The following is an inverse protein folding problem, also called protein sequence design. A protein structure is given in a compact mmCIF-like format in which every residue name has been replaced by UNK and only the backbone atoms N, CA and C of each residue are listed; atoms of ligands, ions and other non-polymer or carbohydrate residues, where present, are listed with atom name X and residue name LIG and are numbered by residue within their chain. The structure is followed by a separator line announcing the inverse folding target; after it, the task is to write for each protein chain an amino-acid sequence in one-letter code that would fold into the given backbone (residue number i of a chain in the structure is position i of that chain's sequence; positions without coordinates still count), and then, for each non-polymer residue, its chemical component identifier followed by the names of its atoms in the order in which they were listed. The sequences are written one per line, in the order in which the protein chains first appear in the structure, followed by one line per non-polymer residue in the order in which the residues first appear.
data_IF_272116927919
#
_entry.id   IF_272116927919
#
_cell.length_a   1.000
_cell.length_b   1.000
_cell.length_c   1.000
_cell.angle_alpha   90.00
_cell.angle_beta   90.00
_cell.angle_gamma   90.00
#
_symmetry.space_group_name_H-M   'P 1'
#
loop_
_entity.id
_entity.type
_entity.pdbx_description
1 polymer ?
#
# COMPACT_ATOMS: atom_id res chain seq x y z
N UNK A 1 -44.77 22.81 34.39
CA UNK A 1 -45.13 22.83 32.53
C UNK A 1 -43.91 23.27 32.17
N UNK A 2 -42.66 23.87 32.81
CA UNK A 2 -41.35 24.29 32.10
C UNK A 2 -40.27 22.92 32.40
N UNK A 3 -40.49 22.37 33.35
CA UNK A 3 -39.51 20.70 33.61
C UNK A 3 -40.02 19.59 32.60
N UNK A 4 -40.89 19.78 31.68
CA UNK A 4 -40.87 18.91 30.73
C UNK A 4 -40.39 19.24 29.27
N UNK A 5 -40.72 20.72 29.12
CA UNK A 5 -40.02 20.84 27.69
C UNK A 5 -38.36 20.90 27.88
N UNK A 6 -37.76 21.35 29.33
CA UNK A 6 -36.49 21.32 29.56
C UNK A 6 -35.99 19.95 29.16
N UNK A 7 -36.47 18.71 29.90
CA UNK A 7 -36.45 17.34 29.45
C UNK A 7 -36.32 16.89 27.76
N UNK A 8 -37.03 17.50 26.84
CA UNK A 8 -37.74 17.48 25.70
C UNK A 8 -36.52 18.11 24.66
N UNK A 9 -36.23 19.21 25.39
CA UNK A 9 -34.96 20.02 24.90
C UNK A 9 -33.63 19.34 25.05
N UNK A 10 -33.40 18.61 26.29
CA UNK A 10 -32.61 18.20 26.43
C UNK A 10 -32.43 17.03 25.68
N UNK A 11 -33.28 15.86 25.73
CA UNK A 11 -32.77 15.26 24.96
C UNK A 11 -32.86 15.04 23.24
N UNK A 12 -33.61 16.26 22.56
CA UNK A 12 -33.67 16.04 21.62
C UNK A 12 -32.37 16.60 21.27
N UNK A 13 -31.50 17.71 21.50
CA UNK A 13 -29.93 18.25 21.56
C UNK A 13 -28.72 17.26 22.07
N UNK A 14 -28.93 16.00 22.72
CA UNK A 14 -28.28 14.62 23.61
C UNK A 14 -28.10 13.98 21.64
N UNK A 15 -29.62 14.25 21.38
CA UNK A 15 -29.81 13.14 20.59
C UNK A 15 -28.68 13.47 18.67
N UNK A 16 -29.32 15.04 18.71
CA UNK A 16 -28.51 15.86 17.50
C UNK A 16 -26.87 15.54 17.57
N UNK A 17 -26.58 15.63 18.66
CA UNK A 17 -25.30 15.83 19.17
C UNK A 17 -24.22 14.21 18.99
N UNK A 18 -25.12 13.35 19.43
CA UNK A 18 -25.12 12.00 19.16
C UNK A 18 -24.32 11.83 17.91
N UNK A 19 -25.71 12.25 16.94
CA UNK A 19 -26.20 11.66 15.54
C UNK A 19 -25.11 12.99 14.70
N UNK A 20 -24.17 13.65 15.14
CA UNK A 20 -23.54 14.69 14.69
C UNK A 20 -21.95 13.99 14.87
N UNK A 21 -21.97 13.41 15.75
CA UNK A 21 -20.44 12.47 16.01
C UNK A 21 -20.13 11.43 15.67
N UNK A 22 -21.70 10.39 15.69
CA UNK A 22 -21.52 9.28 14.98
C UNK A 22 -21.36 9.17 13.54
N UNK A 23 -22.04 10.68 12.77
CA UNK A 23 -21.91 11.01 11.44
C UNK A 23 -20.52 11.70 10.43
N UNK A 24 -19.51 12.09 11.97
CA UNK A 24 -18.55 13.02 11.80
C UNK A 24 -17.19 11.66 12.12
N UNK A 25 -17.44 10.50 12.46
CA UNK A 25 -16.68 9.07 12.91
C UNK A 25 -17.16 8.20 11.10
N UNK A 26 -18.10 8.29 10.84
CA UNK A 26 -18.44 7.50 9.94
C UNK A 26 -17.92 8.50 8.10
N UNK A 27 -17.13 9.56 8.23
CA UNK A 27 -16.84 10.28 7.72
C UNK A 27 -15.06 10.13 7.41
N UNK A 28 -14.72 10.13 8.29
CA UNK A 28 -13.43 10.22 8.96
C UNK A 28 -12.72 8.43 8.88
N UNK A 29 -13.85 8.32 9.85
CA UNK A 29 -13.32 6.51 9.90
C UNK A 29 -13.18 6.49 11.21
N UNK A 30 -12.55 5.38 11.89
CA UNK A 30 -12.03 5.02 12.67
C UNK A 30 -11.02 4.83 13.26
N UNK A 31 -10.42 4.74 14.48
CA UNK A 31 -8.62 5.09 14.72
C UNK A 31 -8.36 3.47 14.42
N UNK A 32 -8.57 2.58 14.24
CA UNK A 32 -8.52 1.36 13.38
C UNK A 32 -8.35 1.21 12.06
N UNK A 33 -9.09 1.65 11.64
CA UNK A 33 -9.10 1.76 10.41
C UNK A 33 -7.84 2.59 9.89
N UNK A 34 -7.51 3.91 10.34
CA UNK A 34 -6.58 4.96 10.45
C UNK A 34 -5.13 4.14 10.89
N UNK A 35 -4.90 3.25 11.65
CA UNK A 35 -4.06 2.08 11.62
C UNK A 35 -3.72 1.28 11.03
N UNK A 36 -4.74 0.82 9.94
CA UNK A 36 -4.85 0.07 9.11
C UNK A 36 -3.96 0.72 7.64
N UNK A 37 -4.75 1.39 7.55
CA UNK A 37 -4.30 2.47 6.59
C UNK A 37 -2.41 2.75 6.05
N UNK A 38 -2.29 3.14 7.61
CA UNK A 38 -1.05 3.57 7.71
C UNK A 38 -0.44 2.16 7.54
N UNK A 39 -0.32 1.33 7.51
CA UNK A 39 0.32 -0.02 7.82
C UNK A 39 0.49 -0.52 6.20
N UNK A 40 -0.86 -0.57 5.04
CA UNK A 40 -1.29 -0.61 3.90
C UNK A 40 -0.56 0.16 3.09
N UNK A 41 -0.09 1.33 3.36
CA UNK A 41 0.56 2.77 2.79
C UNK A 41 1.93 2.67 2.84
N UNK A 42 2.44 1.75 4.27
CA UNK A 42 3.77 1.56 4.27
C UNK A 42 4.12 0.33 3.78
N UNK A 43 3.62 -0.51 3.96
CA UNK A 43 3.54 -2.14 2.60
C UNK A 43 3.68 -1.75 1.45
N UNK A 44 2.53 -0.75 0.85
CA UNK A 44 2.67 0.03 -0.82
C UNK A 44 4.63 0.66 -1.14
N UNK A 45 4.65 1.44 0.48
CA UNK A 45 5.78 1.97 0.14
C UNK A 45 7.64 1.34 -0.66
N UNK A 46 7.61 0.08 -0.01
CA UNK A 46 8.45 -0.50 0.54
C UNK A 46 8.23 -1.71 -0.58
N UNK A 47 6.68 -1.91 -1.41
CA UNK A 47 6.92 -2.45 -2.68
C UNK A 47 7.51 -1.67 -4.24
N UNK A 48 7.06 0.12 -3.57
CA UNK A 48 7.81 0.64 -4.24
C UNK A 48 8.87 1.49 -4.78
N UNK A 49 9.80 1.32 -3.07
CA UNK A 49 11.21 1.19 -3.49
C UNK A 49 11.92 0.09 -3.53
N UNK A 50 11.44 -1.36 -3.59
CA UNK A 50 11.67 -2.84 -4.19
C UNK A 50 11.80 -2.45 -5.51
N UNK A 51 10.49 -2.26 -6.48
CA UNK A 51 10.69 -1.87 -7.79
C UNK A 51 11.66 -0.83 -8.45
N UNK A 52 11.38 0.23 -7.79
CA UNK A 52 12.75 1.43 -8.02
C UNK A 52 13.99 0.81 -7.88
N UNK A 53 14.64 -0.04 -7.24
CA UNK A 53 15.71 -0.55 -7.30
C UNK A 53 15.82 -1.46 -7.97
N UNK A 54 14.94 -2.25 -8.88
CA UNK A 54 14.98 -3.39 -10.11
C UNK A 54 15.01 -2.61 -11.23
N UNK A 55 14.50 -1.56 -11.30
CA UNK A 55 14.67 -0.61 -12.43
C UNK A 55 15.75 -0.08 -12.37
N UNK A 56 16.48 0.49 -11.31
CA UNK A 56 17.93 1.17 -11.33
C UNK A 56 18.89 0.43 -11.68
N UNK A 57 18.85 -0.74 -11.72
CA UNK A 57 19.84 -2.09 -11.13
C UNK A 57 19.70 -2.86 -12.66
N UNK A 58 18.35 -2.47 -13.14
CA UNK A 58 18.40 -3.71 -14.52
C UNK A 58 18.05 -3.36 -15.83
N UNK A 59 17.21 -1.82 -15.72
CA UNK A 59 16.89 -1.20 -16.97
C UNK A 59 17.71 -0.05 -17.12
N UNK A 60 17.97 0.32 -18.70
CA UNK A 60 19.34 1.25 -19.38
C UNK A 60 18.28 2.22 -19.88
N UNK A 61 18.56 3.63 -19.52
CA UNK A 61 17.67 4.64 -20.49
C UNK A 61 18.05 4.67 -21.84
N UNK A 62 18.88 3.99 -22.22
CA UNK A 62 19.44 4.19 -23.50
C UNK A 62 19.32 2.95 -24.15
N UNK A 63 18.68 1.79 -23.56
CA UNK A 63 18.84 0.47 -24.29
C UNK A 63 17.19 0.15 -23.72
N UNK A 64 16.04 0.33 -24.56
CA UNK A 64 14.91 -0.55 -23.96
C UNK A 64 14.76 -1.51 -24.24
N UNK A 65 15.04 -2.46 -25.26
CA UNK A 65 14.43 -4.09 -26.03
C UNK A 65 15.35 -4.94 -24.62
N UNK A 66 16.18 -4.53 -24.33
CA UNK A 66 17.16 -5.85 -23.02
C UNK A 66 17.62 -5.27 -22.27
N UNK A 67 17.82 -5.66 -21.17
CA UNK A 67 17.81 -5.38 -19.06
C UNK A 67 19.62 -5.57 -20.19
N UNK A 68 20.27 -4.20 -18.91
CA UNK A 68 21.24 -3.99 -18.56
C UNK A 68 22.12 -4.66 -17.31
N UNK A 69 21.06 -5.27 -16.89
CA UNK A 69 21.76 -6.83 -15.78
C UNK A 69 20.11 -7.46 -16.20
N UNK A 70 20.81 -9.09 -15.75
CA UNK A 70 19.68 -10.27 -15.82
C UNK A 70 18.82 -9.34 -14.13
N UNK A 71 17.39 -10.14 -14.11
CA UNK A 71 16.60 -9.85 -12.78
C UNK A 71 17.33 -10.30 -11.48
N UNK A 72 17.64 -9.71 -10.42
CA UNK A 72 17.72 -10.43 -9.34
C UNK A 72 17.32 -11.62 -9.20
N UNK A 73 18.07 -12.63 -8.61
CA UNK A 73 16.95 -14.41 -8.25
C UNK A 73 15.92 -13.19 -6.75
N UNK A 74 16.38 -13.25 -6.23
CA UNK A 74 16.03 -13.05 -4.97
C UNK A 74 16.07 -11.82 -4.34
N UNK A 75 14.80 -10.99 -3.24
CA UNK A 75 15.27 -9.86 -2.45
C UNK A 75 16.31 -9.70 -1.96
N UNK A 76 16.97 -10.64 -1.28
CA UNK A 76 18.25 -10.58 -0.26
C UNK A 76 19.51 -10.39 -1.83
N UNK A 77 19.46 -10.94 -2.63
CA UNK A 77 20.22 -10.65 -3.84
C UNK A 77 19.82 -8.83 -4.30
N UNK A 78 18.46 -8.70 -4.39
CA UNK A 78 18.35 -6.97 -4.52
C UNK A 78 19.12 -6.25 -3.16
N UNK A 79 18.81 -7.00 -1.99
CA UNK A 79 18.99 -5.77 -1.11
C UNK A 79 20.57 -5.81 -1.10
N UNK A 80 21.50 -6.38 -1.24
CA UNK A 80 22.99 -6.65 -1.57
C UNK A 80 23.47 -5.58 -2.23
N UNK A 81 22.29 -5.98 -4.01
CA UNK A 81 23.17 -4.96 -4.95
C UNK A 81 22.47 -3.59 -4.85
N UNK A 82 21.38 -3.70 -3.67
CA UNK A 82 20.83 -2.20 -3.74
C UNK A 82 22.02 -0.89 -3.70
N UNK A 83 21.43 0.39 -4.38
CA UNK A 83 22.53 1.37 -4.61
C UNK A 83 21.79 2.48 -4.53
N UNK A 84 20.58 2.71 -4.46
CA UNK A 84 19.91 4.05 -4.24
C UNK A 84 19.27 4.28 -2.88
N UNK A 85 18.63 2.79 -3.00
CA UNK A 85 17.88 3.10 -1.23
C UNK A 85 17.84 2.15 -0.69
N UNK A 86 17.59 1.90 0.48
CA UNK A 86 18.07 0.79 1.72
C UNK A 86 16.52 0.19 0.91
N UNK A 87 16.62 -0.96 1.00
CA UNK A 87 14.94 -1.49 0.75
C UNK A 87 14.64 -2.70 2.03
N UNK A 88 13.52 -2.32 2.43
CA UNK A 88 13.00 -3.27 3.41
C UNK A 88 12.29 -4.71 2.47
N UNK A 89 12.81 -5.72 2.59
CA UNK A 89 12.27 -6.71 2.59
C UNK A 89 11.25 -7.91 2.67
N UNK A 90 10.80 -7.23 4.23
CA UNK A 90 9.41 -7.71 5.33
C UNK A 90 8.54 -7.05 5.75
N UNK A 91 7.34 -7.55 5.73
CA UNK A 91 6.23 -6.94 6.34
C UNK A 91 6.61 -6.32 7.69
N UNK A 92 6.27 -5.29 7.78
CA UNK A 92 6.44 -4.73 9.51
C UNK A 92 5.75 -4.76 10.40
N UNK A 93 4.34 -5.59 10.00
CA UNK A 93 3.44 -6.53 11.49
C UNK A 93 4.08 -7.94 11.08
N UNK A 94 3.94 -8.59 10.23
CA UNK A 94 4.10 -10.39 10.49
C UNK A 94 5.83 -10.60 9.80
N UNK A 95 6.50 -9.47 9.96
CA UNK A 95 7.85 -10.09 9.93
C UNK A 95 8.12 -10.51 8.67
N UNK A 96 7.15 -11.10 7.83
CA UNK A 96 7.32 -12.25 6.79
C UNK A 96 7.82 -11.46 5.65
N UNK A 97 8.75 -12.13 4.68
CA UNK A 97 9.44 -11.48 3.64
C UNK A 97 8.43 -11.02 2.49
N UNK A 98 8.30 -9.99 1.70
CA UNK A 98 7.31 -9.82 0.76
C UNK A 98 7.56 -11.05 -0.29
N UNK A 99 6.57 -11.26 -0.97
CA UNK A 99 7.23 -11.89 -2.15
C UNK A 99 7.47 -11.49 -3.44
N UNK A 100 8.88 -12.10 -3.57
CA UNK A 100 9.51 -11.72 -5.27
C UNK A 100 9.34 -13.05 -5.96
N UNK A 101 8.92 -12.84 -7.14
CA UNK A 101 9.36 -14.19 -8.39
C UNK A 101 9.46 -13.52 -9.52
N UNK A 102 10.27 -13.88 -10.20
CA UNK A 102 10.69 -13.94 -11.40
C UNK A 102 10.27 -14.47 -12.31
N UNK A 103 9.06 -14.17 -12.90
CA UNK A 103 8.02 -15.53 -14.03
C UNK A 103 8.98 -15.56 -15.95
N UNK A 104 9.64 -14.59 -15.95
CA UNK A 104 10.34 -14.45 -17.00
C UNK A 104 11.92 -13.95 -16.93
N UNK A 105 12.54 -13.74 -17.93
CA UNK A 105 13.51 -13.02 -18.36
C UNK A 105 13.47 -11.70 -17.85
N UNK A 106 12.43 -10.74 -18.25
CA UNK A 106 11.81 -9.47 -17.87
C UNK A 106 10.94 -9.33 -16.96
N UNK A 107 10.05 -9.66 -17.15
CA UNK A 107 8.85 -10.17 -16.03
C UNK A 107 9.30 -10.60 -14.00
N UNK A 108 8.75 -9.84 -13.61
CA UNK A 108 8.78 -10.48 -12.17
C UNK A 108 7.07 -10.07 -11.49
N UNK A 109 6.91 -10.87 -10.10
CA UNK A 109 5.76 -10.50 -9.37
C UNK A 109 6.02 -10.25 -7.69
N UNK A 110 5.46 -8.51 -7.73
CA UNK A 110 5.56 -8.16 -6.19
C UNK A 110 4.47 -8.73 -5.52
N UNK A 111 4.54 -9.26 -4.59
CA UNK A 111 3.39 -9.39 -3.55
C UNK A 111 3.30 -9.16 -1.91
N UNK A 112 2.01 -8.62 -1.95
CA UNK A 112 2.08 -8.41 -0.11
C UNK A 112 0.61 -8.77 0.08
N UNK A 113 0.49 -8.56 1.31
CA UNK A 113 -1.55 -8.90 1.99
C UNK A 113 -1.80 -7.48 2.33
N UNK A 114 -2.51 -6.88 2.08
CA UNK A 114 -3.14 -5.45 2.53
C UNK A 114 -4.52 -5.71 2.99
N UNK A 115 -4.63 -5.10 4.07
CA UNK A 115 -6.10 -4.96 4.87
C UNK A 115 -6.93 -4.50 4.15
N UNK A 116 -6.74 -3.23 3.37
CA UNK A 116 -7.85 -2.31 3.21
C UNK A 116 -7.55 -2.66 1.59
N UNK A 117 -8.88 -2.14 0.37
CA UNK A 117 -8.59 -1.76 -0.61
C UNK A 117 -7.84 -0.28 -1.13
N UNK A 118 -7.44 -0.31 -2.24
CA UNK A 118 -6.55 0.86 -2.42
C UNK A 118 -7.70 0.95 -3.94
N UNK A 119 -8.50 2.11 -4.59
CA UNK A 119 -9.04 2.39 -5.58
C UNK A 119 -8.43 4.15 -5.77
N UNK A 120 -7.57 4.02 -6.61
CA UNK A 120 -6.67 5.71 -6.79
C UNK A 120 -6.91 5.45 -8.22
N UNK A 121 -7.29 7.01 -8.74
CA UNK A 121 -7.34 7.57 -10.10
C UNK A 121 -5.46 7.93 -10.61
N UNK A 122 -4.44 8.01 -9.37
CA UNK A 122 -3.20 7.99 -9.47
C UNK A 122 -2.38 7.28 -8.77
N UNK A 123 -1.48 6.76 -9.34
CA UNK A 123 -0.72 5.38 -9.69
C UNK A 123 -1.70 4.44 -9.43
N UNK A 124 -2.82 4.31 -10.68
CA UNK A 124 -3.35 3.22 -11.03
C UNK A 124 -2.72 1.55 -10.70
N UNK A 125 -1.59 1.20 -11.19
CA UNK A 125 -1.28 0.17 -11.14
C UNK A 125 -0.99 -0.24 -9.84
N UNK A 126 -0.87 0.16 -8.38
CA UNK A 126 -1.12 0.30 -7.44
C UNK A 126 -1.78 -0.14 -6.96
N UNK A 127 -2.80 -0.20 -6.98
CA UNK A 127 -4.39 -0.51 -7.18
C UNK A 127 -4.55 -2.06 -6.63
N UNK A 128 -5.07 -2.36 -5.87
CA UNK A 128 -5.44 -3.58 -5.03
C UNK A 128 -6.59 -4.08 -4.04
N UNK A 129 -7.33 -4.67 -4.56
CA UNK A 129 -8.52 -5.19 -3.42
C UNK A 129 -7.50 -5.48 -1.56
N UNK A 130 -8.37 -6.11 -0.80
CA UNK A 130 -8.19 -6.27 0.33
C UNK A 130 -7.29 -7.63 0.14
N UNK A 131 -6.44 -8.10 0.89
CA UNK A 131 -5.69 -9.75 0.60
C UNK A 131 -4.51 -9.59 0.25
N UNK A 132 -4.00 -11.01 -0.10
CA UNK A 132 -2.79 -11.12 -0.60
C UNK A 132 -2.80 -10.31 -2.12
N UNK A 133 -2.17 -9.84 -2.79
CA UNK A 133 -2.20 -9.72 -4.39
C UNK A 133 -1.46 -9.27 -5.07
N UNK A 134 -0.59 -9.58 -5.95
CA UNK A 134 0.70 -9.93 -6.31
C UNK A 134 0.52 -8.81 -7.93
N UNK A 135 1.88 -7.52 -8.08
CA UNK A 135 1.47 -6.76 -8.96
C UNK A 135 2.55 -7.31 -10.18
N UNK A 136 2.32 -7.84 -11.13
CA UNK A 136 3.24 -8.44 -12.36
C UNK A 136 3.54 -6.95 -13.07
N UNK A 137 5.36 -6.66 -13.03
CA UNK A 137 6.45 -6.06 -13.38
C UNK A 137 6.76 -6.56 -14.81
N UNK A 138 6.64 -6.10 -15.62
CA UNK A 138 7.36 -6.29 -16.91
C UNK A 138 8.75 -4.84 -16.85
N UNK A 139 10.20 -5.37 -16.54
CA UNK A 139 11.10 -4.81 -16.23
C UNK A 139 11.67 -3.67 -17.66
N UNK A 140 11.21 -3.91 -18.60
CA UNK A 140 11.53 -3.58 -19.47
C UNK A 140 10.26 -2.52 -20.26
N UNK A 141 8.95 -2.61 -19.78
CA UNK A 141 7.93 -2.03 -19.78
C UNK A 141 7.11 -1.55 -18.45
N UNK A 142 8.19 -0.76 -17.68
CA UNK A 142 7.48 -0.90 -16.45
C UNK A 142 5.92 0.35 -16.39
N UNK A 143 5.27 0.06 -15.29
CA UNK A 143 4.22 0.58 -15.52
C UNK A 143 3.93 2.44 -15.43
#
# INVERSE_FOLDING_TARGET
MTTRIHTVFSVVFSVLVIGAVVWGVALVGTPGTARLQRLDRQRLADLRTIFREVQSLCQDPDLKDELKRALPATLDDLATLARSERINVADPVTSEPYVYVVTSETTYELCATFALERDSDVDVFWNHPPGRHCFTVDALDPP
#
